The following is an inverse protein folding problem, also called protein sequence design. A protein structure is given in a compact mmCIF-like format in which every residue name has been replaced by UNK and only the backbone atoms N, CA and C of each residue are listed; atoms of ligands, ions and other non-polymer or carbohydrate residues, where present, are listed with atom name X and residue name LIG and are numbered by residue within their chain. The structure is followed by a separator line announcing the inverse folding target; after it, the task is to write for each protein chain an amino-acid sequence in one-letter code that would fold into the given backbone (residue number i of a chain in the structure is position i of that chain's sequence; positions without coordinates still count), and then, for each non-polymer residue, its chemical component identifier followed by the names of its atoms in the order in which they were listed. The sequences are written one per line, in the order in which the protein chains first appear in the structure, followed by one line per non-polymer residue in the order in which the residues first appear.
data_IF_306657328063
#
_entry.id   IF_306657328063
#
_cell.length_a   1.000
_cell.length_b   1.000
_cell.length_c   1.000
_cell.angle_alpha   90.00
_cell.angle_beta   90.00
_cell.angle_gamma   90.00
#
_symmetry.space_group_name_H-M   'P 1'
#
loop_
_entity.id
_entity.type
_entity.pdbx_description
1 polymer ?
#
# COMPACT_ATOMS: atom_id res chain seq x y z
N UNK A 1 -13.38 4.37 11.59
CA UNK A 1 -13.08 4.22 10.82
C UNK A 1 -13.90 3.67 9.36
N UNK A 2 -14.06 4.58 8.61
CA UNK A 2 -14.70 3.98 7.19
C UNK A 2 -14.48 3.29 5.93
N UNK A 3 -14.89 1.70 6.50
CA UNK A 3 -15.00 0.63 5.95
C UNK A 3 -14.77 0.24 4.07
N UNK A 4 -15.71 1.28 3.70
CA UNK A 4 -15.73 1.59 2.40
C UNK A 4 -15.06 2.09 1.41
N UNK A 5 -14.85 3.36 2.54
CA UNK A 5 -13.06 4.06 2.04
C UNK A 5 -12.13 3.33 2.14
N UNK A 6 -12.05 2.50 3.39
CA UNK A 6 -10.87 1.96 3.34
C UNK A 6 -10.76 0.67 2.06
N UNK A 7 -11.72 0.03 1.83
CA UNK A 7 -11.86 -0.68 0.41
C UNK A 7 -11.30 -0.14 -0.81
N UNK A 8 -12.06 0.95 -0.90
CA UNK A 8 -11.56 1.73 -2.39
C UNK A 8 -10.05 2.21 -2.34
N UNK A 9 -9.65 2.49 -1.11
CA UNK A 9 -8.13 3.18 -0.95
C UNK A 9 -7.19 1.81 -1.24
N UNK A 10 -8.01 0.50 -0.74
CA UNK A 10 -6.98 -0.98 -1.16
C UNK A 10 -7.62 -0.65 -2.79
N UNK A 11 -8.49 -1.23 -3.34
CA UNK A 11 -8.18 -0.62 -4.72
C UNK A 11 -7.39 0.38 -5.81
N UNK A 12 -7.25 1.20 -5.19
CA UNK A 12 -6.57 2.41 -5.62
C UNK A 12 -5.01 2.09 -5.27
N UNK A 13 -4.63 1.84 -4.17
CA UNK A 13 -3.34 1.08 -3.33
C UNK A 13 -3.09 -0.26 -4.74
N UNK A 14 -3.86 -1.29 -4.75
CA UNK A 14 -3.37 -2.22 -5.69
C UNK A 14 -3.74 -1.88 -7.10
N UNK A 15 -4.02 -1.13 -8.11
CA UNK A 15 -3.60 -0.70 -9.36
C UNK A 15 -2.48 0.10 -9.23
N UNK A 16 -2.07 1.09 -8.23
CA UNK A 16 -1.24 2.22 -8.24
C UNK A 16 0.40 0.72 -7.90
N UNK A 17 0.20 -0.32 -7.08
CA UNK A 17 1.12 -1.16 -7.12
C UNK A 17 1.64 -1.95 -8.28
N UNK A 18 0.96 -2.45 -9.53
CA UNK A 18 0.53 -2.99 -10.29
C UNK A 18 0.87 -2.14 -11.64
N UNK A 19 0.64 -1.08 -11.86
CA UNK A 19 1.32 -0.06 -12.60
C UNK A 19 2.32 -0.01 -12.25
N UNK A 20 3.16 0.46 -11.11
CA UNK A 20 4.76 0.42 -10.80
C UNK A 20 5.72 -1.08 -11.48
N UNK A 21 4.64 -2.20 -10.86
CA UNK A 21 5.31 -3.14 -10.99
C UNK A 21 5.47 -3.51 -12.76
N UNK A 22 4.05 -3.13 -13.35
CA UNK A 22 4.36 -3.03 -14.85
C UNK A 22 5.40 -2.45 -15.62
N UNK A 23 5.50 -1.36 -14.77
CA UNK A 23 6.39 -0.37 -15.46
C UNK A 23 7.77 -0.44 -15.27
N UNK A 24 8.43 -1.13 -14.14
CA UNK A 24 9.45 -1.49 -13.56
C UNK A 24 10.16 -3.04 -14.36
N UNK A 25 9.40 -3.58 -14.81
CA UNK A 25 9.04 -5.08 -15.57
C UNK A 25 9.45 -4.79 -17.10
N UNK A 26 8.27 -4.07 -17.55
CA UNK A 26 8.91 -3.85 -19.14
C UNK A 26 9.59 -2.77 -19.25
N UNK A 27 9.96 -1.40 -18.76
CA UNK A 27 10.86 -0.43 -19.10
C UNK A 27 11.72 -0.54 -18.89
N UNK A 28 11.89 -1.19 -17.23
CA UNK A 28 13.21 -0.98 -16.25
C UNK A 28 14.13 -2.77 -17.18
N UNK A 29 13.66 -3.34 -17.36
CA UNK A 29 13.78 -4.53 -17.74
C UNK A 29 14.38 -5.69 -16.58
N UNK A 30 13.65 -5.23 -15.22
CA UNK A 30 14.16 -5.91 -13.91
C UNK A 30 13.20 -7.25 -13.82
N UNK A 31 13.66 -8.05 -13.33
CA UNK A 31 13.07 -9.34 -13.12
C UNK A 31 12.77 -9.31 -11.58
N UNK A 32 11.86 -10.01 -11.30
CA UNK A 32 10.88 -9.73 -9.81
C UNK A 32 11.98 -10.59 -8.83
N UNK A 33 12.89 -10.86 -9.11
CA UNK A 33 13.62 -11.68 -8.34
C UNK A 33 15.17 -10.89 -7.66
N UNK A 34 14.59 -9.52 -8.71
CA UNK A 34 16.40 -8.62 -8.57
C UNK A 34 15.99 -7.82 -7.24
N UNK A 35 17.30 -7.57 -6.74
CA UNK A 35 17.10 -6.74 -5.48
C UNK A 35 17.02 -5.59 -5.45
N UNK A 36 17.38 -4.79 -6.82
CA UNK A 36 16.94 -4.13 -7.55
C UNK A 36 15.83 -3.44 -7.77
N UNK A 37 14.87 -3.96 -8.22
CA UNK A 37 13.35 -4.03 -8.84
C UNK A 37 12.95 -3.73 -7.17
N UNK A 38 12.92 -4.54 -6.01
CA UNK A 38 12.20 -4.53 -4.84
C UNK A 38 12.71 -2.98 -4.10
N UNK A 39 14.22 -3.01 -4.50
CA UNK A 39 14.58 -1.55 -3.84
C UNK A 39 13.96 -0.29 -4.42
N UNK A 40 13.91 0.10 -5.99
CA UNK A 40 13.09 0.63 -6.61
C UNK A 40 11.50 1.01 -6.28
N UNK A 41 10.78 -0.60 -6.27
CA UNK A 41 9.84 -0.79 -5.88
C UNK A 41 9.11 -0.20 -4.92
N UNK A 42 9.86 -0.19 -3.51
CA UNK A 42 9.90 0.48 -2.43
C UNK A 42 9.60 1.31 -2.33
N UNK A 43 10.57 2.11 -3.45
CA UNK A 43 11.03 3.31 -2.96
C UNK A 43 9.54 4.11 -3.63
N UNK A 44 9.24 3.68 -4.98
CA UNK A 44 7.70 4.09 -5.89
C UNK A 44 6.35 3.69 -4.57
N UNK A 45 6.20 2.70 -3.82
CA UNK A 45 5.73 2.44 -2.42
C UNK A 45 5.46 3.90 -1.97
N UNK A 46 6.26 4.33 -1.65
CA UNK A 46 6.00 5.58 -0.69
C UNK A 46 5.01 6.96 -1.24
N UNK A 47 5.09 7.21 -2.60
CA UNK A 47 4.67 8.34 -2.89
C UNK A 47 3.34 7.91 -3.13
N UNK A 48 3.19 6.42 -3.54
CA UNK A 48 1.58 6.02 -3.56
C UNK A 48 1.02 5.22 -2.16
N UNK A 49 1.73 5.02 -1.19
CA UNK A 49 0.94 5.43 -0.10
C UNK A 49 0.31 6.60 0.88
N UNK A 50 1.48 7.38 0.16
CA UNK A 50 1.48 8.53 0.64
C UNK A 50 0.21 9.73 0.12
N UNK A 51 -0.25 9.27 -1.54
CA UNK A 51 -1.55 9.78 -1.94
C UNK A 51 -2.50 8.86 -1.17
N UNK A 52 -2.91 7.76 -1.48
CA UNK A 52 -3.51 6.64 -0.83
C UNK A 52 -4.37 7.31 0.59
N UNK A 53 -3.40 7.44 1.41
CA UNK A 53 -3.76 8.00 2.55
C UNK A 53 -4.35 9.42 2.76
N UNK A 54 -3.11 10.03 2.00
CA UNK A 54 -3.82 11.85 1.89
C UNK A 54 -5.50 11.48 1.46
N UNK A 55 -5.54 10.49 0.56
CA UNK A 55 -6.85 10.68 -0.14
C UNK A 55 -7.91 10.16 0.96
N UNK A 56 -7.61 8.78 1.69
CA UNK A 56 -8.57 8.33 2.59
C UNK A 56 -8.72 9.10 4.27
N UNK A 57 -7.82 10.27 4.50
CA UNK A 57 -7.71 11.20 5.48
C UNK A 57 -8.83 12.50 5.36
N UNK A 58 -8.75 12.83 3.91
CA UNK A 58 -8.88 13.60 3.94
C UNK A 58 -10.77 14.22 4.17
N UNK A 59 -11.34 13.39 4.34
CA UNK A 59 -12.67 13.08 4.87
C UNK A 59 -12.86 12.16 6.38
N UNK A 60 -11.96 11.96 6.70
CA UNK A 60 -11.92 10.93 7.87
C UNK A 60 -11.41 11.64 8.89
N UNK A 61 -12.03 12.51 9.81
CA UNK A 61 -11.40 13.14 11.09
C UNK A 61 -10.95 12.33 12.19
N UNK A 62 -10.77 12.99 13.17
CA UNK A 62 -8.92 12.98 12.78
C UNK A 62 -8.21 11.55 12.51
N UNK A 63 -7.42 12.15 11.63
CA UNK A 63 -6.10 11.31 10.72
C UNK A 63 -5.39 10.83 12.67
N UNK A 64 -5.12 9.33 12.75
CA UNK A 64 -4.45 9.18 13.69
C UNK A 64 -3.30 8.17 13.39
N UNK A 65 -1.56 7.89 14.11
CA UNK A 65 -1.29 6.83 13.70
C UNK A 65 -2.10 5.23 13.95
N UNK A 66 -3.03 5.33 15.18
CA UNK A 66 -3.92 3.83 15.04
C UNK A 66 -4.66 3.71 13.99
N UNK A 67 -5.44 4.91 13.44
CA UNK A 67 -6.24 4.77 12.21
C UNK A 67 -5.48 4.45 10.99
N UNK A 68 -4.24 4.62 10.87
CA UNK A 68 -3.31 4.73 9.74
C UNK A 68 -2.75 2.93 9.67
N UNK A 69 -2.80 2.81 11.22
CA UNK A 69 -2.03 1.15 11.14
C UNK A 69 -3.38 0.36 10.52
N UNK A 70 -4.45 0.82 11.17
CA UNK A 70 -5.47 -0.02 10.78
C UNK A 70 -5.90 -0.36 9.23
N UNK A 71 -5.82 0.93 8.70
CA UNK A 71 -5.82 0.97 7.36
C UNK A 71 -4.61 0.31 6.48
N UNK A 72 -3.72 0.65 6.84
CA UNK A 72 -2.41 -0.46 6.46
C UNK A 72 -2.67 -1.47 6.67
N UNK A 73 -3.63 -2.44 7.43
CA UNK A 73 -3.62 -3.86 7.79
C UNK A 73 -4.90 -4.03 6.47
N UNK A 74 -5.93 -3.21 6.38
CA UNK A 74 -7.16 -3.13 5.35
C UNK A 74 -6.73 -3.44 3.90
N UNK A 75 -5.71 -2.55 3.76
CA UNK A 75 -5.65 -2.54 2.47
C UNK A 75 -4.30 -3.34 2.20
N UNK A 76 -3.59 -4.36 3.09
CA UNK A 76 -2.86 -5.20 2.91
C UNK A 76 -3.42 -6.41 2.78
N UNK A 77 -4.47 -6.48 3.53
CA UNK A 77 -5.58 -7.83 3.74
C UNK A 77 -6.66 -8.03 1.95
N UNK A 78 -6.73 -6.68 2.02
CA UNK A 78 -7.19 -6.86 0.37
C UNK A 78 -6.39 -7.09 -1.10
N UNK A 79 -4.98 -6.49 -0.75
CA UNK A 79 -4.00 -6.54 -1.75
C UNK A 79 -3.85 -8.16 -1.75
N UNK A 80 -3.87 -8.58 -1.13
CA UNK A 80 -3.53 -10.75 -1.13
C UNK A 80 -5.02 -10.67 -1.26
N UNK A 81 -5.83 -10.79 -1.04
CA UNK A 81 -7.23 -10.96 -1.55
C UNK A 81 -7.18 -10.88 -3.14
N UNK A 82 -6.85 -9.41 -3.82
CA UNK A 82 -6.84 -9.49 -4.79
C UNK A 82 -5.93 -10.04 -5.83
N UNK A 83 -4.68 -10.27 -5.19
CA UNK A 83 -3.50 -10.97 -5.52
C UNK A 83 -3.91 -12.73 -6.13
N UNK A 84 -4.62 -12.94 -4.81
CA UNK A 84 -5.00 -14.65 -4.84
C UNK A 84 -6.46 -14.16 -6.25
N UNK A 85 -6.97 -13.23 -6.46
CA UNK A 85 -8.36 -13.67 -7.13
C UNK A 85 -7.61 -13.47 -8.34
N UNK A 86 -6.43 -12.46 -8.98
CA UNK A 86 -6.17 -12.57 -10.19
C UNK A 86 -4.91 -13.44 -10.57
N UNK A 87 -4.51 -13.85 -9.64
CA UNK A 87 -3.39 -14.75 -9.78
C UNK A 87 -3.46 -15.90 -9.82
N UNK A 88 -4.38 -16.49 -9.16
CA UNK A 88 -4.62 -17.91 -9.38
C UNK A 88 -5.38 -18.70 -10.71
N UNK A 89 -6.14 -17.85 -10.84
CA UNK A 89 -6.40 -18.26 -12.57
C UNK A 89 -5.71 -18.67 -13.62
N UNK A 90 -3.97 -17.53 -13.21
CA UNK A 90 -3.35 -17.86 -13.97
C UNK A 90 -2.02 -18.81 -13.79
N UNK A 91 -1.59 -19.18 -12.63
CA UNK A 91 -0.79 -20.12 -12.19
C UNK A 91 -0.91 -21.42 -11.35
N UNK A 92 -0.68 -21.74 -12.00
CA UNK A 92 -0.79 -23.75 -10.79
C UNK A 92 -0.49 -23.12 -9.77
N UNK A 93 -0.87 -23.92 -8.75
CA UNK A 93 -0.67 -23.74 -7.51
C UNK A 93 0.57 -23.32 -6.87
N UNK A 94 1.41 -24.79 -7.51
CA UNK A 94 3.00 -24.50 -6.70
C UNK A 94 3.40 -22.81 -7.07
N UNK A 95 2.94 -21.90 -7.65
CA UNK A 95 3.62 -20.58 -7.86
C UNK A 95 3.25 -19.74 -6.64
N UNK A 96 2.70 -19.85 -6.33
CA UNK A 96 1.66 -18.89 -5.20
C UNK A 96 1.93 -19.12 -4.10
N UNK A 97 2.61 -20.86 -3.48
CA UNK A 97 3.15 -20.70 -2.45
C UNK A 97 4.49 -20.07 -2.63
N UNK A 98 5.69 -20.52 -3.52
CA UNK A 98 6.78 -19.65 -3.94
C UNK A 98 7.05 -18.54 -3.46
N UNK A 99 5.74 -17.94 -4.37
CA UNK A 99 5.56 -16.34 -4.18
C UNK A 99 5.49 -15.50 -2.58
N UNK A 100 4.43 -16.13 -2.47
CA UNK A 100 4.06 -15.61 -0.66
C UNK A 100 5.56 -15.96 0.50
N UNK A 101 6.37 -17.13 0.09
CA UNK A 101 7.31 -17.27 0.70
C UNK A 101 8.75 -16.63 0.49
N UNK A 102 8.45 -15.82 -0.73
CA UNK A 102 9.62 -14.89 -0.45
C UNK A 102 9.64 -13.39 0.48
N UNK A 103 10.96 -13.32 1.64
CA UNK A 103 10.82 -12.87 2.46
C UNK A 103 10.65 -10.93 2.25
N UNK A 104 11.66 -10.89 0.70
CA UNK A 104 11.24 -9.73 0.24
C UNK A 104 10.05 -8.78 0.24
N UNK A 105 9.14 -9.78 -0.49
CA UNK A 105 8.18 -9.56 -0.43
C UNK A 105 6.77 -9.26 0.88
N UNK A 106 7.51 -9.98 1.71
CA UNK A 106 6.64 -9.95 2.93
C UNK A 106 7.34 -8.92 3.81
N UNK A 107 8.68 -8.13 3.67
CA UNK A 107 9.50 -6.95 4.20
C UNK A 107 8.38 -5.88 3.42
N UNK A 108 8.21 -5.87 2.31
CA UNK A 108 7.49 -5.16 1.39
C UNK A 108 6.19 -4.26 2.34
N UNK A 109 5.52 -5.48 2.28
CA UNK A 109 4.13 -5.52 3.11
C UNK A 109 4.45 -4.88 4.06
N UNK A 110 4.94 -5.24 4.93
CA UNK A 110 5.38 -5.10 6.13
C UNK A 110 5.52 -3.38 6.71
N UNK A 111 6.65 -2.92 5.59
CA UNK A 111 6.73 -1.56 5.43
C UNK A 111 5.95 -0.90 4.60
N UNK A 112 5.04 -1.17 3.96
CA UNK A 112 3.77 -0.42 3.50
C UNK A 112 2.98 -0.38 4.79
N UNK A 113 2.21 -0.96 5.32
CA UNK A 113 1.66 -1.37 6.53
C UNK A 113 1.96 0.01 7.79
N UNK A 114 3.33 -0.23 7.92
CA UNK A 114 3.98 1.10 8.95
C UNK A 114 4.16 2.34 8.48
N UNK A 115 4.07 2.36 7.13
CA UNK A 115 4.49 3.41 6.06
C UNK A 115 2.83 3.83 6.36
N UNK A 116 1.96 3.56 6.12
CA UNK A 116 0.62 3.86 6.48
C UNK A 116 0.76 4.38 7.77
N UNK A 117 1.05 3.30 8.88
CA UNK A 117 0.79 4.48 10.14
C UNK A 117 1.40 5.44 10.46
N UNK A 118 2.35 6.01 9.57
CA UNK A 118 3.32 6.73 9.71
C UNK A 118 2.91 8.05 9.09
N UNK A 119 2.04 7.80 7.66
CA UNK A 119 1.10 8.73 7.26
C UNK A 119 -0.20 8.97 8.07
N UNK A 120 -0.66 7.91 8.77
CA UNK A 120 -1.68 8.34 10.06
C UNK A 120 -1.42 9.09 10.65
N UNK A 121 0.32 9.59 11.96
CA UNK A 121 0.60 10.22 12.43
C UNK A 121 1.12 11.79 11.89
N UNK A 122 1.37 11.95 10.19
CA UNK A 122 1.90 12.48 9.80
C UNK A 122 0.81 13.70 9.34
N UNK A 123 -0.13 12.81 8.71
CA UNK A 123 -1.66 13.67 8.33
C UNK A 123 -2.24 14.22 9.87
N UNK A 124 -2.09 13.39 10.94
CA UNK A 124 -2.83 14.14 12.51
C UNK A 124 -2.32 15.25 12.59
N UNK A 125 -1.01 15.80 12.81
CA UNK A 125 -0.36 16.81 13.11
C UNK A 125 -0.99 18.04 11.64
N UNK A 126 -0.88 17.33 11.12
CA UNK A 126 -1.30 18.75 9.55
C UNK A 126 -2.86 18.98 9.84
N UNK A 127 -3.64 18.07 10.13
CA UNK A 127 -4.89 18.62 10.21
C UNK A 127 -5.05 18.84 11.40
N UNK A 128 -4.58 18.66 12.54
CA UNK A 128 -4.51 19.45 13.99
C UNK A 128 -4.35 20.67 13.63
N UNK A 129 -2.91 21.00 13.45
CA UNK A 129 -2.61 22.33 13.01
C UNK A 129 -3.05 23.58 12.35
N UNK A 130 -3.90 22.71 11.09
CA UNK A 130 -4.75 23.18 10.31
C UNK A 130 -6.38 23.63 10.84
N UNK A 131 -6.51 22.85 11.89
CA UNK A 131 -7.53 23.58 12.76
C UNK A 131 -7.23 25.10 13.39
N UNK A 132 -6.36 24.68 14.03
CA UNK A 132 -6.21 25.78 14.97
C UNK A 132 -5.65 27.12 13.83
N UNK A 133 -5.31 27.03 13.05
CA UNK A 133 -5.21 28.11 11.93
C UNK A 133 -6.39 28.91 10.99
N UNK A 134 -7.24 28.19 11.55
CA UNK A 134 -8.79 28.60 10.84
C UNK A 134 -10.05 29.30 11.81
N UNK A 135 -9.56 29.88 12.90
CA UNK A 135 -10.12 30.58 13.60
C UNK A 135 -9.35 31.94 13.66
#
# INVERSE_FOLDING_TARGET
MNYTRALLTSIMFYIGIAVIAILLMEFGHFTNESNLFHAIFTLLSIPLVLLAAKWYFHKDSPPTAKKGLGLGIIVFAWVIIFDIIFRVPQQMSGSIVAYYSDWKLLGEYLFDILLFAYAGFEFDDVYTQGAEKGE
#
